data_IF_310599503723
#
_entry.id   IF_310599503723
#
_cell.length_a   1.000
_cell.length_b   1.000
_cell.length_c   1.000
_cell.angle_alpha   90.00
_cell.angle_beta   90.00
_cell.angle_gamma   90.00
#
_symmetry.space_group_name_H-M   'P 1'
#
loop_
_entity.id
_entity.type
_entity.pdbx_description
1 polymer ?
#
# COMPACT_ATOMS: atom_id res chain seq x y z
N UNK A 1 29.82 5.40 1.51
CA UNK A 1 28.41 6.08 1.46
C UNK A 1 27.49 6.06 2.59
N UNK A 2 27.26 7.77 2.10
CA UNK A 2 25.86 7.91 3.92
C UNK A 2 24.74 6.83 3.33
N UNK A 3 24.57 6.43 4.78
CA UNK A 3 23.15 5.70 5.00
C UNK A 3 22.18 6.59 4.60
N UNK A 4 21.74 5.67 3.73
CA UNK A 4 20.18 6.42 3.49
C UNK A 4 19.06 6.61 4.57
N UNK A 5 19.17 8.09 4.58
CA UNK A 5 18.25 8.49 5.94
C UNK A 5 16.84 8.65 5.22
N UNK A 6 15.73 8.06 5.89
CA UNK A 6 14.47 8.53 5.33
C UNK A 6 13.24 8.51 6.70
N UNK A 7 12.42 9.10 6.79
CA UNK A 7 11.58 9.36 8.06
C UNK A 7 10.16 8.76 7.22
N UNK A 8 9.68 8.16 8.46
CA UNK A 8 8.18 7.55 8.30
C UNK A 8 7.49 8.31 9.05
N UNK A 9 6.10 8.85 8.22
CA UNK A 9 5.24 9.86 8.99
C UNK A 9 3.84 9.74 8.26
N UNK A 10 2.70 10.35 8.95
CA UNK A 10 1.59 10.40 8.30
C UNK A 10 1.59 10.72 6.52
N UNK A 11 1.04 10.73 5.94
CA UNK A 11 0.74 11.83 5.23
C UNK A 11 -0.51 13.11 5.29
N UNK A 12 0.28 13.94 4.51
CA UNK A 12 -0.34 15.14 4.63
C UNK A 12 -0.76 15.46 3.11
N UNK A 13 -1.78 16.66 3.55
CA UNK A 13 -2.65 17.05 1.93
C UNK A 13 -1.38 17.80 0.74
N UNK A 14 -0.64 17.92 1.31
CA UNK A 14 0.50 19.13 0.74
C UNK A 14 1.54 17.30 -0.35
N UNK A 15 1.40 16.32 0.60
CA UNK A 15 1.67 15.13 -0.57
C UNK A 15 1.77 14.29 -1.32
N UNK A 16 0.02 15.24 -2.10
CA UNK A 16 -0.81 14.64 -2.61
C UNK A 16 -0.25 13.97 -3.85
N UNK A 17 0.48 15.31 -4.59
CA UNK A 17 0.72 15.05 -6.09
C UNK A 17 2.36 14.08 -5.96
N UNK A 18 2.98 13.88 -4.80
CA UNK A 18 3.91 13.01 -4.90
C UNK A 18 3.33 11.68 -4.54
N UNK A 19 2.26 11.42 -3.91
CA UNK A 19 1.63 10.30 -3.54
C UNK A 19 0.84 9.96 -4.85
N UNK A 20 0.56 10.41 -5.07
CA UNK A 20 -0.59 9.96 -7.04
C UNK A 20 0.27 10.04 -7.48
N UNK A 21 2.21 9.78 -7.76
CA UNK A 21 2.93 9.51 -8.53
C UNK A 21 3.27 8.09 -8.69
N UNK A 22 3.55 8.01 -7.00
CA UNK A 22 3.85 6.22 -6.74
C UNK A 22 2.87 5.56 -6.75
N UNK A 23 1.96 5.95 -6.37
CA UNK A 23 0.64 4.94 -6.43
C UNK A 23 0.24 4.68 -8.42
N UNK A 24 0.40 5.71 -9.06
CA UNK A 24 0.29 5.69 -10.51
C UNK A 24 0.95 4.20 -10.97
N UNK A 25 3.00 4.45 -10.75
CA UNK A 25 3.62 3.65 -10.84
C UNK A 25 2.92 2.16 -10.50
N UNK A 26 2.66 2.18 -9.23
CA UNK A 26 2.07 0.82 -8.66
C UNK A 26 1.28 0.19 -9.89
N UNK A 27 0.08 0.85 -9.96
CA UNK A 27 -1.06 0.61 -10.47
C UNK A 27 -0.50 -0.24 -12.36
N UNK A 28 0.36 0.71 -12.89
CA UNK A 28 1.40 0.79 -14.05
C UNK A 28 2.14 -0.52 -14.16
N UNK A 29 2.79 -0.91 -12.90
CA UNK A 29 3.92 -2.31 -12.75
C UNK A 29 2.73 -3.52 -13.01
N UNK A 30 1.46 -3.43 -12.32
CA UNK A 30 0.65 -4.60 -12.36
C UNK A 30 0.15 -5.04 -13.59
N UNK A 31 0.28 -3.80 -14.54
CA UNK A 31 0.28 -4.64 -16.29
C UNK A 31 1.29 -5.25 -16.32
N UNK A 32 2.51 -5.43 -15.68
CA UNK A 32 3.36 -7.02 -16.52
C UNK A 32 2.84 -8.24 -16.11
N UNK A 33 1.94 -8.01 -14.74
CA UNK A 33 1.24 -9.68 -14.20
C UNK A 33 0.27 -9.90 -14.94
N UNK A 34 -0.49 -9.35 -15.65
CA UNK A 34 -1.88 -9.48 -16.46
C UNK A 34 -2.49 -8.56 -16.90
N UNK A 35 -3.14 -8.89 -18.26
CA UNK A 35 -3.83 -7.48 -18.89
C UNK A 35 -4.91 -7.42 -18.41
N UNK A 36 -5.30 -8.02 -17.58
CA UNK A 36 -6.60 -7.65 -16.42
C UNK A 36 -6.24 -6.07 -15.67
N UNK A 37 -4.69 -5.81 -15.58
CA UNK A 37 -4.70 -4.89 -14.76
C UNK A 37 -4.24 -3.84 -15.61
N UNK A 38 -4.59 -3.97 -17.13
CA UNK A 38 -4.25 -2.33 -18.48
C UNK A 38 -5.15 -1.28 -17.40
N UNK A 39 -4.01 -0.32 -17.14
CA UNK A 39 -4.84 0.78 -16.45
C UNK A 39 -5.34 1.85 -17.74
N UNK A 40 -6.53 2.24 -17.00
CA UNK A 40 -7.54 3.01 -17.22
C UNK A 40 -6.68 4.27 -18.24
N UNK A 41 -6.80 4.64 -19.48
CA UNK A 41 -6.06 6.35 -20.16
C UNK A 41 -6.17 7.77 -18.75
N UNK A 42 -7.44 7.81 -18.35
CA UNK A 42 -7.34 9.03 -17.01
C UNK A 42 -7.07 8.15 -15.26
N UNK A 43 -6.06 7.56 -15.69
CA UNK A 43 -5.59 6.73 -14.52
C UNK A 43 -4.92 8.09 -13.47
N UNK A 44 -4.03 9.31 -13.84
CA UNK A 44 -4.29 10.06 -13.26
C UNK A 44 -5.00 11.08 -12.73
N UNK A 45 -6.32 10.79 -13.10
CA UNK A 45 -7.53 11.52 -12.51
C UNK A 45 -7.54 10.80 -11.62
N UNK A 46 -8.17 9.67 -11.98
CA UNK A 46 -8.47 8.55 -10.95
C UNK A 46 -7.67 8.35 -9.37
N UNK A 47 -6.82 8.65 -9.94
CA UNK A 47 -5.62 8.27 -8.55
C UNK A 47 -5.50 9.60 -7.86
N UNK A 48 -5.91 10.54 -8.35
CA UNK A 48 -5.66 11.78 -7.71
C UNK A 48 -7.13 11.46 -6.92
N UNK A 49 -7.96 11.29 -7.39
CA UNK A 49 -9.50 11.47 -6.39
C UNK A 49 -9.30 10.29 -5.49
N UNK A 50 -8.76 9.25 -5.76
CA UNK A 50 -8.76 8.08 -4.72
C UNK A 50 -7.51 8.51 -3.82
N UNK A 51 -6.67 9.10 -3.71
CA UNK A 51 -6.01 9.63 -2.17
C UNK A 51 -6.41 10.88 -2.06
N UNK A 52 -7.16 12.01 -2.92
CA UNK A 52 -7.73 13.22 -1.90
C UNK A 52 -8.55 12.69 -1.14
N UNK A 53 -9.58 11.74 -1.40
CA UNK A 53 -10.96 11.25 -0.48
C UNK A 53 -10.74 10.04 0.59
N UNK A 54 -9.09 9.46 0.19
CA UNK A 54 -8.32 9.36 1.39
C UNK A 54 -8.56 9.92 2.08
N UNK A 55 -7.80 11.23 2.16
CA UNK A 55 -7.77 12.16 3.49
C UNK A 55 -8.37 11.99 4.74
N UNK A 56 -10.01 12.19 3.89
CA UNK A 56 -11.52 12.49 4.32
C UNK A 56 -11.96 11.16 5.01
N UNK A 57 -11.66 10.18 4.93
CA UNK A 57 -11.87 8.95 5.33
C UNK A 57 -11.32 8.22 6.85
N UNK A 58 -12.25 7.96 7.72
CA UNK A 58 -11.33 7.38 9.19
C UNK A 58 -11.12 6.25 9.04
N UNK A 59 -11.85 5.43 8.33
CA UNK A 59 -11.49 4.07 8.21
C UNK A 59 -9.79 3.99 7.24
N UNK A 60 -9.46 4.81 6.89
CA UNK A 60 -7.85 5.00 5.90
C UNK A 60 -6.90 6.16 6.53
N UNK A 61 -5.55 5.19 6.56
CA UNK A 61 -4.56 6.41 6.77
C UNK A 61 -4.10 5.77 5.57
N UNK A 62 -2.95 6.61 5.77
CA UNK A 62 -1.57 7.01 4.77
C UNK A 62 -0.37 7.12 5.47
N UNK A 63 0.95 6.38 5.27
CA UNK A 63 2.19 6.64 5.81
C UNK A 63 3.25 7.03 4.62
N UNK A 64 3.72 7.85 4.49
CA UNK A 64 4.52 7.98 3.60
C UNK A 64 6.13 8.11 4.24
N UNK A 65 7.19 7.84 3.35
CA UNK A 65 8.65 7.44 3.81
C UNK A 65 9.08 9.19 3.05
N UNK A 66 10.00 9.48 3.60
CA UNK A 66 10.45 11.00 3.15
C UNK A 66 11.87 10.94 3.12
N UNK A 67 12.82 11.49 1.77
CA UNK A 67 13.71 11.20 2.42
C UNK A 67 14.01 13.40 1.79
N UNK A 68 14.19 14.04 2.47
CA UNK A 68 14.29 15.49 2.68
C UNK A 68 13.08 15.87 2.43
N UNK A 69 13.00 16.42 0.57
CA UNK A 69 11.95 17.03 0.41
C UNK A 69 10.66 15.89 -0.67
N UNK A 70 11.77 14.82 -0.86
CA UNK A 70 11.24 13.52 -1.36
C UNK A 70 10.24 12.57 -0.85
N UNK A 71 9.15 12.12 -1.66
CA UNK A 71 8.50 10.78 -0.79
C UNK A 71 8.93 10.08 -1.72
N UNK A 72 9.45 8.76 -1.36
CA UNK A 72 10.21 7.81 -1.29
C UNK A 72 9.50 5.94 -1.64
N UNK A 73 8.16 6.57 -0.71
CA UNK A 73 7.62 5.50 -0.49
C UNK A 73 5.89 5.63 0.20
N UNK A 74 4.88 4.86 -0.33
CA UNK A 74 3.54 5.03 0.01
C UNK A 74 2.92 3.61 1.12
N UNK A 75 2.44 3.61 1.88
CA UNK A 75 1.22 2.98 2.19
C UNK A 75 -0.20 3.03 2.52
N UNK A 76 -0.54 2.58 1.94
CA UNK A 76 -2.15 3.36 2.05
C UNK A 76 -3.08 1.67 3.04
N UNK A 77 -3.81 1.97 3.94
CA UNK A 77 -4.89 1.35 4.40
C UNK A 77 -5.77 1.34 4.87
N UNK A 78 -6.47 0.21 4.85
CA UNK A 78 -8.34 0.75 5.00
C UNK A 78 -8.91 -0.17 5.80
N UNK A 79 -9.20 -0.05 7.17
CA UNK A 79 -9.99 -0.53 8.32
C UNK A 79 -11.31 -0.97 7.44
N UNK A 80 -11.51 -2.51 7.07
CA UNK A 80 -12.56 -2.91 6.86
C UNK A 80 -13.33 -3.79 7.99
N UNK A 81 -14.70 -4.20 8.12
CA UNK A 81 -15.54 -5.14 8.40
C UNK A 81 -15.19 -6.55 8.25
N UNK A 82 -15.18 -7.53 9.03
CA UNK A 82 -15.71 -8.58 8.60
C UNK A 82 -16.75 -9.16 9.06
N UNK A 83 -17.47 -8.88 8.44
CA UNK A 83 -19.12 -8.91 9.00
C UNK A 83 -19.52 -10.27 9.54
N UNK A 84 -18.86 -11.39 9.20
CA UNK A 84 -19.32 -12.56 9.76
C UNK A 84 -18.24 -13.07 10.21
N UNK A 85 -17.23 -12.63 10.75
CA UNK A 85 -16.34 -13.83 11.37
C UNK A 85 -15.67 -12.69 12.42
N UNK A 86 -14.67 -13.69 13.22
CA UNK A 86 -14.09 -13.09 14.19
C UNK A 86 -12.52 -12.76 13.66
N UNK A 87 -11.69 -11.88 14.27
CA UNK A 87 -12.10 -10.86 14.67
C UNK A 87 -12.80 -9.80 13.54
N UNK A 88 -13.67 -8.85 13.93
CA UNK A 88 -14.66 -7.87 13.85
C UNK A 88 -14.16 -7.00 12.53
N UNK A 89 -12.85 -6.76 12.75
CA UNK A 89 -12.07 -5.58 11.88
C UNK A 89 -10.45 -6.44 11.55
N UNK A 90 -10.38 -5.98 10.39
CA UNK A 90 -9.04 -5.95 9.52
C UNK A 90 -8.71 -4.60 9.01
N UNK A 91 -6.95 -4.52 9.29
CA UNK A 91 -6.56 -3.85 8.26
C UNK A 91 -6.38 -4.17 6.72
N UNK A 92 -6.39 -3.65 5.95
CA UNK A 92 -6.65 -4.32 4.46
C UNK A 92 -5.10 -2.68 3.71
N UNK A 93 -3.63 -3.58 3.77
CA UNK A 93 -2.84 -2.93 2.74
C UNK A 93 -3.03 -2.88 1.31
N UNK A 94 -3.84 -1.56 0.82
CA UNK A 94 -4.38 -1.54 -0.88
C UNK A 94 -3.50 -0.93 -1.58
N UNK A 95 -2.41 -0.54 -0.92
CA UNK A 95 -1.20 -0.37 -1.45
C UNK A 95 -0.17 -0.21 -1.18
N UNK A 96 1.02 -0.61 -1.89
CA UNK A 96 2.64 -0.25 -1.43
C UNK A 96 3.33 -0.14 -1.81
N UNK A 97 4.17 1.03 -2.35
CA UNK A 97 5.22 0.99 -3.20
C UNK A 97 6.04 1.96 -3.00
N UNK A 98 7.51 1.71 -3.18
CA UNK A 98 8.59 2.10 -2.74
C UNK A 98 9.43 2.39 -3.88
N UNK A 99 9.94 3.32 -4.48
CA UNK A 99 10.48 4.20 -5.54
C UNK A 99 12.02 3.01 -5.63
N UNK A 100 12.06 2.87 -6.78
CA UNK A 100 13.13 1.92 -6.97
C UNK A 100 14.66 1.63 -6.39
N UNK A 101 15.23 2.70 -6.25
CA UNK A 101 16.64 3.67 -5.41
C UNK A 101 16.28 3.30 -4.28
N UNK A 102 15.11 2.86 -3.81
CA UNK A 102 14.96 2.78 -2.49
C UNK A 102 14.50 1.44 -2.05
N UNK A 103 14.42 0.46 -2.53
CA UNK A 103 13.46 -1.37 -2.77
C UNK A 103 14.58 -1.88 -1.13
N UNK A 104 15.79 -1.76 -1.65
CA UNK A 104 16.07 -2.59 -0.58
C UNK A 104 16.96 -2.14 0.55
N UNK A 105 16.71 -0.79 0.67
CA UNK A 105 17.13 0.05 1.99
C UNK A 105 16.40 -0.29 3.23
N UNK A 106 15.37 -0.56 3.25
CA UNK A 106 14.32 -1.06 4.38
C UNK A 106 13.11 -0.44 4.72
N UNK A 107 13.03 0.44 3.66
CA UNK A 107 11.34 1.48 3.60
C UNK A 107 10.18 0.53 3.38
N UNK A 108 10.33 0.05 2.85
CA UNK A 108 9.12 -1.00 2.78
C UNK A 108 8.58 -2.04 4.32
N UNK A 109 9.64 -2.23 4.73
CA UNK A 109 9.39 -2.90 6.20
C UNK A 109 9.52 -2.08 7.23
N UNK A 110 10.06 -0.57 6.59
CA UNK A 110 9.67 0.30 7.89
C UNK A 110 7.86 1.25 7.59
N UNK A 111 7.38 1.25 7.02
CA UNK A 111 6.39 1.52 6.71
C UNK A 111 5.58 0.64 6.79
N UNK A 112 5.74 -0.85 6.79
CA UNK A 112 4.61 -2.04 6.86
C UNK A 112 4.98 -2.25 8.64
N UNK A 113 5.99 -1.91 9.07
CA UNK A 113 5.94 -1.94 11.04
C UNK A 113 5.26 -0.64 11.35
N UNK A 114 5.21 -0.07 10.77
CA UNK A 114 4.60 1.72 11.67
C UNK A 114 3.05 1.37 11.11
N UNK A 115 2.61 0.98 10.21
CA UNK A 115 1.10 0.11 9.69
C UNK A 115 0.90 -0.62 10.95
N UNK A 116 1.24 -1.61 10.93
CA UNK A 116 1.08 -2.78 11.94
C UNK A 116 0.80 -2.09 13.40
N UNK A 117 2.11 -1.28 13.80
CA UNK A 117 2.00 -0.32 14.79
C UNK A 117 0.70 0.28 15.59
N UNK A 118 0.11 0.91 14.46
CA UNK A 118 -0.89 2.09 14.16
C UNK A 118 -2.05 1.11 14.26
N UNK A 119 -2.53 -0.15 13.61
CA UNK A 119 -3.17 -0.89 13.98
C UNK A 119 -3.45 -1.41 15.07
N UNK A 120 -2.74 -2.64 15.74
CA UNK A 120 -2.01 -2.73 16.71
C UNK A 120 -2.93 -1.68 18.04
N UNK A 121 -2.77 -0.32 17.99
CA UNK A 121 -2.48 0.63 18.51
C UNK A 121 -4.06 1.01 18.90
N UNK A 122 -4.82 0.48 17.31
CA UNK A 122 -6.74 0.70 17.48
C UNK A 122 -7.58 -0.45 17.68
N UNK A 123 -6.63 -1.39 18.24
CA UNK A 123 -7.18 -2.38 18.61
C UNK A 123 -7.49 -3.67 17.53
N UNK A 124 -6.81 -3.81 16.46
CA UNK A 124 -7.20 -4.41 15.11
C UNK A 124 -5.96 -5.57 15.23
N UNK A 125 -6.19 -6.52 15.07
CA UNK A 125 -5.21 -7.42 15.27
C UNK A 125 -4.96 -8.70 13.74
N UNK A 126 -5.58 -7.95 12.76
CA UNK A 126 -5.50 -9.01 11.77
C UNK A 126 -4.74 -7.92 10.52
N UNK A 127 -4.06 -7.97 10.47
CA UNK A 127 -3.54 -7.25 9.23
C UNK A 127 -3.59 -8.05 7.76
N UNK A 128 -4.49 -7.34 6.42
CA UNK A 128 -3.98 -8.49 5.17
C UNK A 128 -3.55 -7.26 4.03
N UNK A 129 -3.00 -8.12 3.05
CA UNK A 129 -2.64 -7.27 1.89
C UNK A 129 -3.07 -7.50 0.24
N UNK A 130 -3.49 -6.78 -0.40
CA UNK A 130 -4.06 -6.92 -1.73
C UNK A 130 -3.18 -7.02 -2.70
N UNK A 131 -2.64 -7.86 -3.20
CA UNK A 131 -1.84 -7.65 -4.75
C UNK A 131 -2.02 -8.73 -5.74
N UNK A 132 -1.46 -8.09 -6.90
CA UNK A 132 -1.76 -9.90 -7.90
C UNK A 132 -1.07 -10.91 -7.53
N UNK A 133 -1.18 -12.26 -7.70
CA UNK A 133 -0.62 -13.49 -7.31
C UNK A 133 0.79 -13.35 -8.33
N UNK A 134 1.20 -13.05 -9.48
CA UNK A 134 2.00 -13.25 -10.30
C UNK A 134 3.20 -12.15 -9.79
N UNK A 135 2.74 -11.36 -8.88
CA UNK A 135 3.56 -10.24 -8.14
C UNK A 135 5.39 -10.86 -7.14
N UNK A 136 5.67 -11.60 -7.95
CA UNK A 136 6.72 -12.70 -6.86
C UNK A 136 7.47 -12.15 -6.05
N UNK A 137 7.92 -10.61 -5.62
CA UNK A 137 8.48 -9.76 -5.30
C UNK A 137 7.39 -9.13 -4.02
N UNK A 138 6.19 -9.50 -3.94
CA UNK A 138 5.25 -8.84 -2.95
C UNK A 138 5.02 -10.22 -2.28
N UNK A 139 4.82 -11.06 -2.99
CA UNK A 139 4.64 -12.30 -2.37
C UNK A 139 5.71 -12.69 -1.64
N UNK A 140 6.85 -12.76 -2.01
CA UNK A 140 8.04 -13.03 -0.60
C UNK A 140 8.05 -11.56 0.23
N UNK A 141 8.02 -10.78 -0.13
CA UNK A 141 8.16 -10.04 0.83
C UNK A 141 7.02 -9.96 2.24
N UNK A 142 5.86 -10.51 1.78
CA UNK A 142 5.04 -10.62 2.43
C UNK A 142 5.24 -11.83 3.44
N UNK A 143 5.23 -13.29 2.48
CA UNK A 143 5.70 -14.39 3.21
C UNK A 143 6.67 -14.58 4.68
N UNK A 144 8.01 -13.71 3.73
CA UNK A 144 9.17 -13.66 5.08
C UNK A 144 8.66 -12.95 6.25
N UNK A 145 7.61 -12.05 6.13
CA UNK A 145 6.66 -11.39 7.48
C UNK A 145 5.47 -11.84 7.90
N UNK A 146 5.20 -13.21 8.17
CA UNK A 146 4.41 -13.90 8.05
C UNK A 146 2.93 -14.13 7.87
N UNK A 147 2.78 -13.78 6.45
CA UNK A 147 1.67 -13.12 5.74
C UNK A 147 1.64 -14.65 4.95
N UNK A 148 -0.01 -14.86 4.90
CA UNK A 148 -0.19 -16.43 4.29
C UNK A 148 -1.29 -15.92 3.65
N UNK A 149 -1.80 -17.12 2.55
CA UNK A 149 -3.10 -16.48 1.89
C UNK A 149 -4.08 -16.15 2.86
N UNK A 150 -5.01 -16.06 2.45
CA UNK A 150 -6.48 -16.13 3.17
C UNK A 150 -7.59 -15.92 2.17
N UNK A 151 -7.26 -15.29 1.05
CA UNK A 151 -8.58 -15.26 0.16
C UNK A 151 -7.85 -15.17 -1.40
N UNK A 152 -8.66 -16.31 -2.38
CA UNK A 152 -8.03 -16.06 -3.68
C UNK A 152 -9.59 -15.48 -4.58
N UNK A 153 -8.98 -14.80 -5.36
CA UNK A 153 -9.86 -13.91 -6.54
C UNK A 153 -9.69 -15.26 -7.83
N UNK A 154 -10.74 -15.50 -8.11
CA UNK A 154 -10.71 -16.19 -9.52
C UNK A 154 -11.53 -15.39 -10.77
N UNK A 155 -11.12 -15.16 -11.77
CA UNK A 155 -12.22 -14.42 -12.44
C UNK A 155 -11.86 -15.14 -13.84
N UNK A 156 -13.17 -14.55 -14.41
CA UNK A 156 -13.80 -15.53 -15.83
C UNK A 156 -13.40 -14.23 -17.20
N UNK A 157 -13.12 -14.04 -18.15
CA UNK A 157 -13.52 -13.54 -19.39
C UNK A 157 -15.13 -13.70 -19.83
N UNK A 158 -16.10 -13.35 -19.71
CA UNK A 158 -17.55 -13.77 -20.72
C UNK A 158 -17.97 -13.24 -21.98
#
# INVERSE_FOLDING_TARGET
MDPVQFRIRYAEKKDLDQIVELVVRLKKLNEEFDPLYTVREDIQEVAREYISKSFDREEVFMLVAEDGNKIVGVIRVEIRSRLFYQPIFSGVITDLYVSPSYRVKGVGTALLDEAVKILRGRGISIVCAEFPPMNKIAVDFYQKRGFKPLLYTFFKEI
#
